data_IF_614049801222
#
_entry.id   IF_614049801222
#
_cell.length_a   1.000
_cell.length_b   1.000
_cell.length_c   1.000
_cell.angle_alpha   90.00
_cell.angle_beta   90.00
_cell.angle_gamma   90.00
#
_symmetry.space_group_name_H-M   'P 1'
#
loop_
_entity.id
_entity.type
_entity.pdbx_description
1 polymer ?
#
# COMPACT_ATOMS: atom_id res chain seq x y z
N UNK A 1 -18.94 27.99 57.53
CA UNK A 1 -16.96 28.16 56.52
C UNK A 1 -17.56 26.30 56.41
N UNK A 2 -17.93 26.19 54.68
CA UNK A 2 -17.63 24.77 54.38
C UNK A 2 -16.60 23.95 53.86
N UNK A 3 -16.19 23.21 54.56
CA UNK A 3 -14.78 22.42 54.40
C UNK A 3 -15.28 20.82 53.92
N UNK A 4 -15.55 20.75 53.22
CA UNK A 4 -16.25 19.25 52.49
C UNK A 4 -14.70 18.86 51.54
N UNK A 5 -13.55 17.99 51.91
CA UNK A 5 -13.09 16.80 51.13
C UNK A 5 -12.38 16.13 51.96
N UNK A 6 -11.65 14.56 51.70
CA UNK A 6 -11.72 13.89 50.76
C UNK A 6 -12.08 12.48 50.93
N UNK A 7 -12.51 12.00 50.17
CA UNK A 7 -12.84 10.14 50.28
C UNK A 7 -12.21 9.59 49.57
N UNK A 8 -11.33 8.98 50.47
CA UNK A 8 -10.56 8.10 50.22
C UNK A 8 -11.41 6.82 49.90
N UNK A 9 -10.78 6.10 47.98
CA UNK A 9 -11.10 4.92 47.89
C UNK A 9 -9.98 4.12 47.68
N UNK A 10 -9.15 3.49 48.21
CA UNK A 10 -7.60 2.60 47.81
C UNK A 10 -8.65 1.25 47.08
N UNK A 11 -8.62 0.90 46.07
CA UNK A 11 -8.79 -0.70 45.81
C UNK A 11 -7.30 -0.89 44.92
N UNK A 12 -6.77 -1.92 45.48
CA UNK A 12 -5.76 -2.34 44.69
C UNK A 12 -6.34 -3.84 44.33
N UNK A 13 -6.10 -4.19 42.87
CA UNK A 13 -6.40 -4.81 42.46
C UNK A 13 -5.63 -5.82 41.05
N UNK A 14 -4.35 -6.43 42.08
CA UNK A 14 -2.87 -6.81 41.20
C UNK A 14 -3.24 -7.98 41.16
N UNK A 15 -3.98 -8.75 39.90
CA UNK A 15 -3.23 -10.18 39.69
C UNK A 15 -3.67 -9.61 38.23
N UNK A 16 -2.52 -10.06 37.21
CA UNK A 16 -1.58 -11.44 37.51
C UNK A 16 -1.60 -11.86 36.25
N UNK A 17 -0.93 -11.40 34.90
CA UNK A 17 -0.17 -11.53 33.87
C UNK A 17 1.05 -11.61 33.77
N UNK A 18 2.07 -12.28 34.41
CA UNK A 18 2.62 -12.81 34.01
C UNK A 18 2.47 -14.33 33.43
N UNK A 19 2.99 -14.45 32.25
CA UNK A 19 2.98 -15.44 31.51
C UNK A 19 3.50 -15.30 30.03
N UNK A 20 5.14 -15.64 30.25
CA UNK A 20 6.23 -15.98 29.08
C UNK A 20 5.85 -17.20 28.45
N UNK A 21 5.40 -16.94 27.35
CA UNK A 21 5.75 -18.53 26.12
C UNK A 21 6.58 -18.11 24.73
N UNK A 22 7.82 -18.73 25.10
CA UNK A 22 8.53 -18.41 23.73
C UNK A 22 7.53 -18.35 22.38
N UNK A 23 7.55 -17.46 22.31
CA UNK A 23 6.93 -17.27 20.76
C UNK A 23 8.12 -17.65 19.70
N UNK A 24 8.26 -18.59 19.00
CA UNK A 24 8.88 -18.27 17.76
C UNK A 24 9.01 -17.24 16.87
N UNK A 25 9.96 -16.78 16.75
CA UNK A 25 10.52 -15.82 16.18
C UNK A 25 9.84 -15.43 14.89
N UNK A 26 8.86 -15.45 14.52
CA UNK A 26 7.90 -15.06 13.44
C UNK A 26 7.12 -13.84 13.54
N UNK A 27 7.49 -12.30 12.74
CA UNK A 27 6.54 -11.00 13.50
C UNK A 27 5.61 -11.38 12.78
N UNK A 28 4.11 -11.49 13.03
CA UNK A 28 2.94 -11.55 12.44
C UNK A 28 2.98 -11.20 10.95
N UNK A 29 2.26 -11.43 9.97
CA UNK A 29 2.36 -11.29 8.73
C UNK A 29 1.54 -10.68 8.30
N UNK A 30 0.60 -9.76 9.23
CA UNK A 30 -0.46 -9.00 8.88
C UNK A 30 -0.20 -8.01 8.70
N UNK A 31 0.63 -7.43 8.03
CA UNK A 31 0.73 -6.01 7.29
C UNK A 31 0.17 -5.58 6.00
N UNK A 32 -0.37 -4.52 6.04
CA UNK A 32 -1.07 -4.10 4.26
C UNK A 32 0.02 -3.89 3.20
N UNK A 33 0.84 -4.07 3.78
CA UNK A 33 2.28 -4.16 2.82
C UNK A 33 2.45 -5.42 2.14
N UNK A 34 2.33 -5.86 0.62
CA UNK A 34 2.03 -7.12 0.18
C UNK A 34 3.49 -7.78 0.53
N UNK A 35 4.42 -8.08 1.81
CA UNK A 35 5.92 -8.59 1.44
C UNK A 35 5.24 -10.16 1.10
N UNK A 36 6.74 -10.58 0.24
CA UNK A 36 6.60 -12.08 -0.12
C UNK A 36 6.72 -12.81 1.60
N UNK A 37 6.24 -13.94 1.55
CA UNK A 37 6.78 -14.48 2.48
C UNK A 37 8.23 -15.26 2.28
N UNK A 38 8.64 -15.84 2.90
CA UNK A 38 10.38 -16.79 2.92
C UNK A 38 11.42 -15.74 3.21
N UNK A 39 12.51 -16.39 2.82
CA UNK A 39 13.70 -15.26 3.00
C UNK A 39 14.41 -14.12 2.20
N UNK A 40 13.52 -14.13 0.90
CA UNK A 40 13.77 -12.66 0.66
C UNK A 40 13.30 -11.61 0.62
N UNK A 41 12.09 -11.83 1.80
CA UNK A 41 10.87 -10.96 2.82
C UNK A 41 11.85 -10.55 3.76
N UNK A 42 12.38 -11.76 4.48
CA UNK A 42 13.02 -11.85 5.76
C UNK A 42 14.42 -10.71 4.98
N UNK A 43 14.69 -11.13 4.34
CA UNK A 43 16.00 -9.77 3.83
C UNK A 43 15.37 -8.56 3.26
N UNK A 44 14.21 -8.34 2.75
CA UNK A 44 13.94 -6.72 2.66
C UNK A 44 13.74 -6.57 4.01
N UNK A 45 13.03 -6.83 4.67
CA UNK A 45 12.70 -6.25 6.37
C UNK A 45 13.84 -5.85 6.62
N UNK A 46 14.74 -6.78 6.89
CA UNK A 46 15.95 -6.46 7.31
C UNK A 46 16.52 -5.36 6.82
N UNK A 47 17.12 -5.54 5.39
CA UNK A 47 17.45 -4.41 5.00
C UNK A 47 16.30 -2.90 5.03
N UNK A 48 15.45 -2.98 4.87
CA UNK A 48 14.27 -1.28 5.31
C UNK A 48 15.01 -1.30 6.85
N UNK A 49 14.85 -1.66 7.88
CA UNK A 49 14.86 -1.65 9.74
C UNK A 49 16.55 -1.58 9.65
N UNK A 50 17.87 -2.01 8.86
CA UNK A 50 18.99 -1.12 9.15
C UNK A 50 19.05 0.27 8.34
N UNK A 51 18.54 0.03 7.40
CA UNK A 51 19.10 1.14 6.18
C UNK A 51 18.39 2.14 5.66
N UNK A 52 17.16 1.76 6.08
CA UNK A 52 15.92 2.59 5.30
C UNK A 52 14.89 3.12 6.46
N UNK A 53 14.66 2.91 7.34
CA UNK A 53 13.79 3.10 8.50
C UNK A 53 14.53 4.34 9.45
N UNK A 54 16.10 4.75 9.47
CA UNK A 54 16.79 5.85 9.89
C UNK A 54 16.68 7.00 9.39
N UNK A 55 16.69 6.85 7.94
CA UNK A 55 16.52 7.57 6.90
C UNK A 55 15.07 8.23 7.37
N UNK A 56 14.32 7.87 6.96
CA UNK A 56 12.93 8.31 6.85
C UNK A 56 12.23 8.84 8.56
N UNK A 57 12.79 8.15 9.49
CA UNK A 57 12.64 8.32 10.54
C UNK A 57 13.59 9.75 11.66
N UNK A 58 14.40 10.07 10.78
CA UNK A 58 15.33 11.08 11.42
C UNK A 58 14.28 12.47 11.69
N UNK A 59 14.76 13.15 11.97
CA UNK A 59 14.65 14.22 12.58
C UNK A 59 14.55 15.38 11.85
N UNK A 60 13.64 16.00 11.26
CA UNK A 60 13.33 17.07 9.76
C UNK A 60 13.42 16.13 8.40
N UNK A 61 13.58 14.97 8.62
CA UNK A 61 12.68 14.66 7.48
C UNK A 61 11.47 13.91 7.38
N UNK A 62 11.21 12.68 6.76
CA UNK A 62 9.48 12.30 6.56
C UNK A 62 8.78 12.41 8.12
N UNK A 63 9.51 11.97 9.04
CA UNK A 63 8.09 11.57 10.36
C UNK A 63 8.05 12.49 10.60
N UNK A 64 8.69 14.03 10.57
CA UNK A 64 7.96 15.34 11.34
C UNK A 64 6.56 15.40 10.56
N UNK A 65 6.24 14.86 9.37
CA UNK A 65 5.11 15.22 8.55
C UNK A 65 3.95 14.20 8.59
N UNK A 66 5.20 12.69 8.40
CA UNK A 66 4.24 11.73 8.18
C UNK A 66 4.66 10.24 9.22
N UNK A 67 4.18 11.15 9.95
CA UNK A 67 4.26 9.90 11.15
C UNK A 67 2.65 9.36 11.58
N UNK A 68 3.02 7.89 11.22
CA UNK A 68 1.98 7.31 11.61
C UNK A 68 0.87 7.26 12.98
N UNK A 69 1.34 7.98 13.59
CA UNK A 69 0.96 7.94 15.25
C UNK A 69 0.17 9.83 15.34
N UNK A 70 0.25 10.16 13.90
CA UNK A 70 -0.35 11.78 14.51
C UNK A 70 0.29 12.48 12.68
N UNK A 71 -0.07 12.24 11.62
CA UNK A 71 0.12 12.94 10.63
C UNK A 71 -0.37 14.12 9.99
N UNK A 72 0.56 14.68 9.80
CA UNK A 72 0.60 16.43 10.32
C UNK A 72 -0.49 16.75 8.34
N UNK A 73 -1.72 17.72 9.20
CA UNK A 73 -2.52 17.98 7.98
C UNK A 73 -3.05 16.97 6.93
N UNK A 74 -3.40 15.85 7.58
CA UNK A 74 -4.42 15.66 6.59
C UNK A 74 -3.92 14.24 5.82
N UNK A 75 -2.01 14.37 5.34
CA UNK A 75 -1.11 13.79 4.60
C UNK A 75 -0.85 12.06 5.42
N UNK A 76 -0.59 11.64 4.16
CA UNK A 76 -0.36 9.78 4.56
C UNK A 76 0.77 9.99 5.72
N UNK A 77 0.50 9.01 6.50
CA UNK A 77 0.92 8.70 7.93
C UNK A 77 1.87 7.07 7.34
N UNK A 78 2.99 7.75 7.01
CA UNK A 78 4.05 6.64 6.41
C UNK A 78 5.20 6.09 7.68
N UNK A 79 5.24 6.52 8.29
CA UNK A 79 7.06 6.63 8.88
C UNK A 79 6.12 6.05 10.63
N UNK A 80 6.05 4.88 10.71
CA UNK A 80 5.75 4.02 12.44
C UNK A 80 7.12 5.06 13.32
N UNK A 81 6.06 5.12 14.56
CA UNK A 81 7.09 5.42 15.92
C UNK A 81 8.47 4.28 16.04
N UNK A 82 8.56 2.77 15.75
CA UNK A 82 9.50 1.73 15.37
C UNK A 82 9.62 1.13 14.03
N UNK A 83 11.23 1.24 14.16
CA UNK A 83 11.66 0.36 13.19
C UNK A 83 11.04 -1.66 12.67
N UNK A 84 10.36 -2.19 13.97
CA UNK A 84 9.84 -2.92 13.87
C UNK A 84 8.30 -2.76 13.47
N UNK A 85 7.42 -1.91 13.58
CA UNK A 85 6.25 -1.86 12.87
C UNK A 85 6.41 -0.55 11.35
N UNK A 86 7.82 -0.28 11.53
CA UNK A 86 8.10 0.70 10.20
C UNK A 86 8.01 -0.04 8.87
N UNK A 87 9.02 -1.38 8.72
CA UNK A 87 8.47 -1.66 6.85
C UNK A 87 6.80 -2.19 6.97
N UNK A 88 6.46 -2.73 8.06
CA UNK A 88 4.84 -3.03 7.49
C UNK A 88 3.92 -1.43 7.25
N UNK A 89 4.94 -0.79 7.78
CA UNK A 89 3.57 0.93 7.97
C UNK A 89 4.06 1.35 6.53
N UNK A 90 5.28 1.46 6.18
CA UNK A 90 6.10 1.80 4.61
C UNK A 90 5.45 1.25 3.92
N UNK A 91 5.11 -0.12 3.87
CA UNK A 91 4.99 -0.96 3.03
C UNK A 91 3.70 -0.96 2.22
N UNK A 92 3.15 -0.79 3.50
CA UNK A 92 1.53 -0.77 3.29
C UNK A 92 1.01 0.70 2.50
N UNK A 93 1.78 1.86 2.03
CA UNK A 93 1.23 2.91 1.85
C UNK A 93 2.40 2.99 0.07
N UNK A 94 1.52 2.45 -0.87
CA UNK A 94 1.72 3.04 -2.35
C UNK A 94 1.82 4.78 -2.49
N UNK A 95 1.00 5.44 -1.84
CA UNK A 95 1.76 6.74 -1.96
C UNK A 95 3.52 7.39 -1.12
N UNK A 96 3.88 5.62 -0.85
CA UNK A 96 5.48 5.93 -0.48
C UNK A 96 7.17 5.39 -1.53
N UNK A 97 5.71 3.41 -1.61
CA UNK A 97 6.62 2.85 -2.16
C UNK A 97 6.39 2.72 -3.55
N UNK A 98 4.95 3.17 -4.07
CA UNK A 98 4.57 3.14 -5.65
C UNK A 98 4.60 1.83 -6.07
N UNK A 99 4.61 1.50 -7.54
CA UNK A 99 4.92 0.06 -7.26
C UNK A 99 5.68 -0.78 -6.94
N UNK A 100 7.09 -0.42 -6.21
CA UNK A 100 8.29 -0.91 -6.02
C UNK A 100 9.67 -1.10 -6.34
N UNK A 101 9.10 0.21 -7.70
CA UNK A 101 10.22 0.33 -8.45
C UNK A 101 11.29 1.79 -8.08
N UNK A 102 12.07 1.53 -7.59
CA UNK A 102 13.16 2.60 -7.42
C UNK A 102 12.71 3.99 -8.70
N UNK A 103 12.79 3.64 -9.85
CA UNK A 103 12.04 5.12 -10.85
C UNK A 103 10.58 5.11 -10.76
N UNK A 104 9.83 4.83 -9.61
CA UNK A 104 8.52 4.72 -9.81
C UNK A 104 7.98 4.95 -8.11
N UNK A 105 9.27 4.96 -7.41
CA UNK A 105 8.47 5.18 -5.71
C UNK A 105 8.41 6.33 -5.42
N UNK A 106 7.84 7.16 -4.94
CA UNK A 106 7.46 8.14 -4.29
C UNK A 106 8.64 8.58 -3.42
N UNK A 107 9.01 7.90 -2.80
CA UNK A 107 10.27 8.13 -1.67
C UNK A 107 11.64 8.85 -2.28
N UNK A 108 11.39 7.81 -3.44
CA UNK A 108 12.71 8.58 -4.08
C UNK A 108 12.20 9.87 -5.28
N UNK A 109 10.93 9.85 -6.33
CA UNK A 109 10.78 10.43 -6.47
C UNK A 109 10.44 12.03 -6.02
N UNK A 110 9.43 11.93 -5.37
CA UNK A 110 8.94 13.02 -4.53
C UNK A 110 10.01 14.26 -4.68
N UNK A 111 10.82 13.28 -3.22
CA UNK A 111 12.33 14.07 -2.83
C UNK A 111 13.33 14.67 -3.64
N UNK A 112 13.36 13.67 -5.14
CA UNK A 112 14.11 14.37 -6.22
C UNK A 112 13.59 15.65 -6.48
N UNK A 113 12.37 15.49 -6.82
CA UNK A 113 11.09 16.52 -7.21
C UNK A 113 11.54 18.29 -5.88
N UNK A 114 11.78 18.09 -5.50
CA UNK A 114 12.21 19.65 -4.23
C UNK A 114 11.27 19.22 -3.23
N UNK A 115 10.45 18.00 -2.94
CA UNK A 115 9.49 18.03 -2.06
C UNK A 115 9.67 18.76 -0.08
N UNK A 116 9.39 19.77 -0.10
CA UNK A 116 9.90 20.42 1.22
C UNK A 116 11.13 20.87 1.32
N UNK A 117 12.09 20.92 0.09
CA UNK A 117 13.18 21.17 0.24
C UNK A 117 14.14 20.12 0.67
N UNK A 118 13.76 19.20 0.87
CA UNK A 118 14.03 17.79 1.33
C UNK A 118 15.03 17.03 -0.10
N UNK A 119 16.53 16.66 0.60
CA UNK A 119 17.42 16.03 -0.10
C UNK A 119 17.76 14.79 0.52
N UNK A 120 18.30 14.12 -0.47
CA UNK A 120 18.96 12.61 0.00
C UNK A 120 19.93 12.55 0.06
N UNK A 121 20.80 12.17 0.44
CA UNK A 121 22.79 11.75 0.33
C UNK A 121 22.15 10.85 -0.62
N UNK A 122 23.55 11.00 -1.70
CA UNK A 122 23.63 8.98 -2.54
C UNK A 122 23.99 8.05 -2.05
N UNK A 123 24.44 7.87 -0.86
CA UNK A 123 24.32 6.49 0.16
C UNK A 123 23.23 6.45 0.85
N UNK A 124 22.49 8.01 1.17
CA UNK A 124 20.46 7.48 1.25
C UNK A 124 19.50 6.86 0.22
N UNK A 125 19.96 7.55 -0.87
CA UNK A 125 19.23 6.63 -2.30
C UNK A 125 19.62 5.32 -2.63
N UNK A 126 20.92 4.78 -2.48
CA UNK A 126 21.59 3.75 -2.82
C UNK A 126 20.81 2.62 -1.84
N UNK A 127 20.70 2.80 -0.48
CA UNK A 127 20.28 2.52 0.60
C UNK A 127 18.60 2.13 0.58
N UNK A 128 17.62 2.95 -0.42
CA UNK A 128 16.33 2.44 -0.40
C UNK A 128 16.32 2.17 -1.62
N UNK A 129 16.78 2.33 -2.69
CA UNK A 129 17.07 1.97 -3.97
C UNK A 129 17.19 0.13 -3.67
N UNK A 130 18.20 -0.21 -2.72
CA UNK A 130 18.59 -1.72 -2.26
C UNK A 130 17.55 -3.12 -1.80
N UNK A 131 16.87 -1.41 -0.61
CA UNK A 131 16.10 -2.20 -0.25
C UNK A 131 14.49 -2.29 -1.07
N UNK A 132 14.02 -1.73 -1.85
CA UNK A 132 13.08 -1.47 -2.70
C UNK A 132 13.36 -2.74 -3.85
N UNK A 133 14.50 -2.93 -4.30
CA UNK A 133 15.01 -4.33 -5.10
C UNK A 133 15.12 -5.31 -4.26
N UNK A 134 15.18 -5.13 -3.31
CA UNK A 134 14.83 -6.85 -2.24
C UNK A 134 13.23 -6.69 -2.05
N UNK A 135 12.54 -5.96 -1.29
CA UNK A 135 11.16 -5.75 -1.70
C UNK A 135 10.51 -6.69 -2.58
N UNK A 136 10.92 -5.88 -4.05
CA UNK A 136 10.63 -6.50 -4.71
C UNK A 136 10.71 -8.12 -5.43
N UNK A 137 12.08 -8.72 -5.19
CA UNK A 137 12.25 -9.87 -4.88
C UNK A 137 11.62 -10.69 -4.44
N UNK A 138 11.38 -9.89 -2.96
CA UNK A 138 10.70 -10.64 -2.58
C UNK A 138 9.12 -11.42 -3.04
N UNK A 139 8.62 -10.14 -3.40
CA UNK A 139 6.96 -10.28 -4.38
C UNK A 139 7.31 -11.42 -5.03
N UNK A 140 8.48 -11.49 -6.18
CA UNK A 140 8.77 -12.60 -7.29
C UNK A 140 8.85 -13.90 -7.08
N UNK A 141 8.88 -14.41 -5.18
CA UNK A 141 8.90 -15.57 -4.92
C UNK A 141 10.31 -15.82 -4.42
N UNK A 142 11.44 -14.21 -4.30
CA UNK A 142 12.68 -14.85 -3.84
C UNK A 142 13.56 -15.53 -5.03
N UNK A 143 13.52 -15.24 -5.73
CA UNK A 143 14.39 -15.72 -7.32
C UNK A 143 15.64 -13.98 -7.13
N UNK A 144 16.64 -14.60 -6.55
CA UNK A 144 17.79 -13.30 -6.36
C UNK A 144 18.74 -13.30 -7.08
N UNK A 145 18.56 -14.20 -8.43
CA UNK A 145 19.53 -14.17 -9.12
C UNK A 145 19.66 -12.81 -10.05
N UNK A 146 20.95 -12.22 -10.44
CA UNK A 146 21.10 -10.82 -11.12
C UNK A 146 20.59 -11.57 -12.34
N UNK A 147 19.75 -10.43 -12.52
CA UNK A 147 18.80 -10.51 -14.01
C UNK A 147 20.04 -10.36 -15.41
N UNK A 148 20.68 -11.49 -15.91
CA UNK A 148 21.16 -11.81 -16.76
C UNK A 148 20.83 -10.43 -17.79
N UNK A 149 22.19 -9.85 -18.91
CA UNK A 149 21.92 -8.58 -19.32
C UNK A 149 20.63 -9.10 -20.46
N UNK A 150 19.72 -8.48 -20.75
CA UNK A 150 19.00 -9.04 -22.01
C UNK A 150 17.46 -9.45 -21.15
N UNK A 151 17.45 -10.00 -20.07
CA UNK A 151 16.63 -10.92 -19.18
C UNK A 151 15.57 -9.27 -18.60
N UNK A 152 14.65 -9.49 -18.59
CA UNK A 152 13.32 -8.58 -18.00
C UNK A 152 13.38 -8.45 -16.55
N UNK A 153 13.55 -7.56 -15.59
CA UNK A 153 13.72 -7.52 -14.16
C UNK A 153 11.94 -7.37 -13.72
N UNK A 154 11.90 -7.84 -12.57
CA UNK A 154 10.89 -7.54 -11.83
C UNK A 154 10.38 -6.17 -12.08
N UNK A 155 11.22 -4.98 -12.03
CA UNK A 155 10.54 -4.04 -12.15
C UNK A 155 9.98 -3.55 -13.77
N UNK A 156 10.82 -4.04 -14.44
CA UNK A 156 10.02 -3.73 -16.15
C UNK A 156 9.02 -4.57 -16.38
N UNK A 157 9.09 -5.84 -15.69
CA UNK A 157 7.76 -6.94 -15.14
C UNK A 157 6.49 -5.89 -14.77
N UNK A 158 6.52 -5.45 -13.83
CA UNK A 158 5.44 -4.56 -13.18
C UNK A 158 4.82 -3.34 -14.17
N UNK A 159 6.10 -2.78 -14.61
CA UNK A 159 5.51 -1.94 -15.48
C UNK A 159 5.09 -1.80 -16.71
N UNK A 160 5.72 -2.90 -17.48
CA UNK A 160 4.63 -3.84 -18.57
C UNK A 160 3.24 -4.07 -18.31
N UNK A 161 2.96 -5.00 -17.56
CA UNK A 161 2.11 -5.29 -16.62
C UNK A 161 1.11 -4.48 -16.33
N UNK A 162 1.20 -3.76 -15.60
CA UNK A 162 0.35 -2.26 -15.06
C UNK A 162 0.52 -1.19 -16.34
N UNK A 163 1.15 -0.95 -17.43
CA UNK A 163 0.80 0.01 -19.00
C UNK A 163 -0.02 -1.31 -19.21
N UNK A 164 -0.05 -2.62 -19.79
CA UNK A 164 -0.93 -3.60 -20.43
C UNK A 164 -1.94 -3.44 -19.84
N UNK A 165 -2.23 -3.38 -18.33
CA UNK A 165 -3.69 -3.41 -17.88
C UNK A 165 -4.06 -2.46 -18.08
N UNK A 166 -3.64 -1.37 -17.72
CA UNK A 166 -4.13 0.19 -18.72
C UNK A 166 -4.84 0.51 -19.84
N UNK A 167 -4.45 -0.11 -20.71
CA UNK A 167 -4.55 -0.68 -22.04
C UNK A 167 -6.00 -1.20 -22.45
N UNK A 168 -6.23 -2.31 -21.07
CA UNK A 168 -7.07 -3.75 -20.97
C UNK A 168 -8.53 -2.81 -20.75
N UNK A 169 -8.39 -1.76 -19.68
CA UNK A 169 -9.25 -1.36 -18.87
C UNK A 169 -10.01 -0.68 -19.87
N UNK A 170 -12.02 -0.40 -19.88
CA UNK A 170 -12.59 0.40 -20.10
C UNK A 170 -13.79 0.80 -20.09
N UNK A 171 -14.17 2.41 -19.91
CA UNK A 171 -15.27 2.37 -19.42
C UNK A 171 -16.65 1.78 -19.30
N UNK A 172 -16.75 1.32 -20.79
CA UNK A 172 -18.07 0.09 -20.90
C UNK A 172 -17.74 -1.06 -19.73
N UNK A 173 -16.60 -1.38 -19.81
CA UNK A 173 -16.42 -2.75 -18.46
C UNK A 173 -16.49 -2.35 -16.61
N UNK A 174 -15.89 -1.07 -16.73
CA UNK A 174 -15.98 -0.28 -15.61
C UNK A 174 -17.77 0.19 -15.05
N UNK A 175 -18.45 0.59 -15.95
CA UNK A 175 -19.54 0.63 -16.03
C UNK A 175 -20.52 -0.34 -15.63
N UNK A 176 -20.37 -1.28 -16.77
CA UNK A 176 -20.97 -2.04 -16.60
C UNK A 176 -20.75 -3.57 -15.15
N UNK A 177 -19.79 -3.63 -14.60
CA UNK A 177 -19.38 -4.34 -13.72
C UNK A 177 -19.66 -3.34 -11.94
N UNK A 178 -20.49 -2.03 -12.67
CA UNK A 178 -20.66 -1.46 -11.22
C UNK A 178 -19.96 -0.92 -10.45
N UNK A 179 -18.79 -0.08 -10.66
CA UNK A 179 -17.62 -0.11 -9.92
C UNK A 179 -17.95 1.53 -8.57
N UNK A 180 -18.80 2.52 -9.51
CA UNK A 180 -19.15 3.06 -8.41
C UNK A 180 -19.84 2.33 -6.99
N UNK A 181 -19.85 1.15 -6.80
CA UNK A 181 -20.76 0.59 -5.59
C UNK A 181 -19.33 1.05 -4.76
N UNK A 182 -18.37 1.25 -4.84
CA UNK A 182 -17.35 1.91 -3.87
C UNK A 182 -17.28 2.61 -3.65
N UNK A 183 -18.17 3.86 -4.05
CA UNK A 183 -18.38 5.18 -3.53
C UNK A 183 -19.65 4.81 -2.19
N UNK A 184 -20.49 3.72 -2.98
CA UNK A 184 -21.85 3.67 -2.09
C UNK A 184 -21.11 2.40 -0.58
N UNK A 185 -20.10 2.06 -0.60
CA UNK A 185 -19.40 1.36 0.74
C UNK A 185 -20.06 1.78 1.74
N UNK A 186 -20.35 1.70 2.56
CA UNK A 186 -20.21 1.81 3.76
C UNK A 186 -19.28 1.21 4.76
N UNK A 187 -18.60 2.61 5.35
CA UNK A 187 -17.52 2.52 6.86
C UNK A 187 -18.71 2.40 7.98
N UNK A 188 -18.04 2.42 9.02
CA UNK A 188 -19.23 2.60 10.73
C UNK A 188 -19.26 3.41 10.68
N UNK A 189 -19.02 4.85 9.69
CA UNK A 189 -19.63 5.90 9.71
C UNK A 189 -20.22 7.02 9.04
N UNK A 190 -19.42 6.12 7.55
CA UNK A 190 -19.95 7.18 6.36
C UNK A 190 -19.75 5.89 5.01
N UNK A 191 -20.37 6.67 3.78
CA UNK A 191 -20.16 6.33 2.74
C UNK A 191 -18.83 6.40 2.05
N UNK A 192 -17.75 5.77 1.41
CA UNK A 192 -16.47 6.10 0.84
C UNK A 192 -16.59 7.20 0.70
N UNK A 193 -17.15 7.97 -0.67
CA UNK A 193 -17.54 9.18 -1.34
C UNK A 193 -17.06 10.17 -0.63
N UNK A 194 -18.00 9.71 0.58
CA UNK A 194 -17.84 11.35 1.55
C UNK A 194 -16.16 11.74 2.10
N UNK A 195 -15.19 10.92 1.64
CA UNK A 195 -13.75 11.08 2.08
C UNK A 195 -12.75 10.71 0.50
N UNK A 196 -13.61 10.32 -0.26
CA UNK A 196 -12.56 9.97 -1.07
C UNK A 196 -13.08 10.08 -2.56
N UNK A 197 -14.13 10.81 -2.51
CA UNK A 197 -14.87 11.44 -3.89
C UNK A 197 -14.08 11.64 -5.31
N UNK A 198 -12.71 12.56 -4.94
CA UNK A 198 -11.95 13.25 -5.70
C UNK A 198 -10.58 12.43 -5.29
N UNK A 199 -9.90 11.67 -5.30
CA UNK A 199 -9.10 10.91 -4.96
C UNK A 199 -8.36 11.02 -3.79
N UNK A 200 -9.16 11.90 -2.48
CA UNK A 200 -8.49 12.32 -1.40
C UNK A 200 -7.67 10.79 -0.61
N UNK A 201 -6.20 11.24 0.08
CA UNK A 201 -5.59 10.10 0.79
C UNK A 201 -4.85 9.11 -0.29
N UNK A 202 -4.88 9.38 -1.67
CA UNK A 202 -4.04 8.74 -2.69
C UNK A 202 -5.41 6.88 -2.81
N UNK A 203 -6.62 7.17 -2.36
CA UNK A 203 -7.82 6.48 -2.71
C UNK A 203 -8.72 7.55 -3.56
N UNK A 204 -9.95 7.06 -4.30
CA UNK A 204 -10.51 7.16 -5.09
C UNK A 204 -11.49 6.30 -5.18
N UNK A 205 -13.19 6.27 -4.42
CA UNK A 205 -14.14 6.15 -4.57
C UNK A 205 -15.68 6.80 -4.69
N UNK A 206 -15.70 7.22 -5.76
CA UNK A 206 -16.49 8.29 -6.60
C UNK A 206 -17.93 7.61 -6.95
N UNK A 207 -19.09 8.08 -6.93
CA UNK A 207 -20.25 7.70 -7.87
C UNK A 207 -20.49 8.35 -9.13
N UNK A 208 -19.72 9.24 -9.66
CA UNK A 208 -19.32 9.73 -10.96
C UNK A 208 -18.33 8.73 -12.13
N UNK A 209 -18.82 7.89 -12.92
CA UNK A 209 -18.11 7.04 -13.52
C UNK A 209 -16.98 7.15 -14.02
N UNK A 210 -16.95 8.37 -15.04
CA UNK A 210 -15.84 9.12 -15.77
C UNK A 210 -14.83 9.38 -14.89
N UNK A 211 -14.88 10.60 -13.75
CA UNK A 211 -13.82 10.81 -12.70
C UNK A 211 -12.89 9.59 -12.02
N UNK A 212 -13.91 8.82 -11.64
CA UNK A 212 -13.33 7.29 -11.19
C UNK A 212 -12.37 6.31 -11.88
N UNK A 213 -13.05 5.95 -13.16
CA UNK A 213 -12.72 5.93 -14.01
C UNK A 213 -11.11 6.37 -14.88
N UNK A 214 -11.05 7.14 -14.97
CA UNK A 214 -10.09 7.87 -15.59
C UNK A 214 -9.16 8.57 -14.85
N UNK A 215 -9.08 8.55 -13.36
CA UNK A 215 -8.05 8.59 -12.59
C UNK A 215 -7.19 6.77 -12.29
N UNK A 216 -7.72 6.14 -11.97
CA UNK A 216 -7.47 4.33 -11.68
C UNK A 216 -6.77 3.95 -13.06
N UNK A 217 -7.81 4.47 -14.25
CA UNK A 217 -6.47 4.03 -15.69
C UNK A 217 -5.34 4.69 -16.09
N UNK A 218 -5.25 5.99 -15.79
CA UNK A 218 -4.10 7.19 -16.31
C UNK A 218 -3.32 7.17 -15.09
N UNK A 219 -3.70 6.82 -13.45
CA UNK A 219 -2.36 6.83 -12.13
C UNK A 219 -2.30 5.63 -11.52
N UNK A 220 -1.25 5.47 -11.80
CA UNK A 220 -0.71 4.28 -11.38
C UNK A 220 -0.54 4.38 -9.84
N UNK A 221 -0.88 5.07 -9.26
CA UNK A 221 -0.92 5.06 -7.30
C UNK A 221 -2.63 5.29 -7.08
N UNK A 222 -3.10 5.28 -7.67
CA UNK A 222 -4.86 4.71 -7.30
C UNK A 222 -4.91 3.61 -7.89
N UNK A 223 -4.64 2.99 -9.20
CA UNK A 223 -4.45 2.17 -9.96
C UNK A 223 -3.94 0.86 -8.86
N UNK A 224 -2.96 0.95 -8.21
CA UNK A 224 -2.23 0.21 -7.23
C UNK A 224 -3.06 -0.30 -5.87
N UNK A 225 -4.32 0.62 -5.86
CA UNK A 225 -5.26 0.37 -4.69
C UNK A 225 -6.11 -0.58 -5.14
N UNK A 226 -6.36 -0.64 -6.14
CA UNK A 226 -7.20 -1.43 -6.97
C UNK A 226 -6.84 -2.97 -7.55
N UNK A 227 -5.68 -3.27 -7.66
CA UNK A 227 -4.98 -4.07 -8.57
C UNK A 227 -3.12 -3.93 -8.11
N UNK A 228 -2.47 -5.07 -8.25
CA UNK A 228 -1.48 -5.55 -7.85
C UNK A 228 -0.81 -6.71 -8.99
N UNK A 229 0.12 -6.38 -8.78
CA UNK A 229 1.25 -7.62 -9.95
C UNK A 229 1.84 -8.69 -9.12
N UNK A 230 1.41 -9.88 -9.39
CA UNK A 230 1.59 -11.14 -8.98
C UNK A 230 3.55 -11.28 -9.86
N UNK A 231 3.97 -11.47 -8.89
CA UNK A 231 5.04 -12.45 -10.04
C UNK A 231 5.93 -13.59 -9.30
N UNK A 232 4.50 -14.17 -8.33
CA UNK A 232 5.14 -15.60 -8.04
C UNK A 232 5.65 -16.48 -8.80
N UNK A 233 5.32 -16.33 -10.42
CA UNK A 233 5.81 -17.36 -10.91
C UNK A 233 6.68 -17.27 -11.97
N UNK A 234 7.54 -16.01 -11.88
CA UNK A 234 8.38 -15.22 -12.38
C UNK A 234 7.66 -14.51 -13.47
N UNK A 235 8.75 -13.39 -13.99
CA UNK A 235 8.49 -12.57 -14.56
C UNK A 235 7.70 -12.81 -16.01
N UNK A 236 8.30 -13.51 -16.38
CA UNK A 236 7.29 -13.96 -17.57
C UNK A 236 5.91 -14.44 -17.29
N UNK A 237 5.36 -15.19 -16.38
CA UNK A 237 4.34 -15.54 -16.00
C UNK A 237 3.68 -14.98 -15.29
N UNK A 238 3.93 -13.47 -14.91
CA UNK A 238 3.72 -12.14 -13.75
C UNK A 238 2.24 -11.94 -14.69
N UNK A 239 1.40 -11.78 -14.23
CA UNK A 239 0.35 -11.11 -13.96
C UNK A 239 -0.37 -10.11 -13.12
N UNK A 240 -1.84 -9.27 -13.56
CA UNK A 240 -2.36 -8.64 -12.48
C UNK A 240 -3.24 -9.22 -11.55
N UNK A 241 -3.60 -8.93 -10.26
CA UNK A 241 -4.44 -9.55 -9.60
C UNK A 241 -5.01 -8.27 -8.89
N UNK A 242 -6.13 -8.48 -8.47
CA UNK A 242 -7.10 -7.83 -7.46
C UNK A 242 -6.07 -7.68 -5.92
N UNK A 243 -5.95 -6.33 -5.81
CA UNK A 243 -5.30 -5.73 -4.61
C UNK A 243 -6.13 -5.71 -3.34
N UNK A 244 -6.32 -7.37 -2.74
CA UNK A 244 -6.91 -7.56 -1.61
C UNK A 244 -6.44 -7.39 -0.27
N UNK A 245 -5.31 -7.03 -0.37
CA UNK A 245 -4.24 -6.90 0.98
C UNK A 245 -4.46 -5.49 1.75
N UNK A 246 -4.32 -4.55 0.31
CA UNK A 246 -4.71 -3.04 0.65
C UNK A 246 -6.07 -2.76 1.60
N UNK A 247 -6.97 -3.46 0.64
CA UNK A 247 -8.49 -2.89 1.70
C UNK A 247 -8.87 -3.91 2.51
N UNK A 248 -8.37 -5.09 2.63
CA UNK A 248 -8.15 -5.68 4.12
C UNK A 248 -7.46 -5.25 5.44
N UNK A 249 -6.73 -4.46 5.26
CA UNK A 249 -6.16 -3.92 6.18
C UNK A 249 -6.54 -2.71 6.46
N UNK A 250 -6.91 -1.80 5.57
CA UNK A 250 -7.94 -0.56 5.99
C UNK A 250 -9.00 -0.91 6.32
N UNK A 251 -9.90 -2.47 6.09
CA UNK A 251 -11.03 -2.68 6.66
C UNK A 251 -10.90 -2.99 7.81
N UNK A 252 -10.06 -3.90 8.03
CA UNK A 252 -9.82 -4.63 9.52
C UNK A 252 -8.96 -3.66 10.55
N UNK A 253 -8.12 -2.58 10.32
CA UNK A 253 -7.84 -1.23 10.61
C UNK A 253 -6.32 -2.13 11.38
N UNK A 254 -5.41 -2.59 10.53
CA UNK A 254 -4.20 -3.07 10.40
C UNK A 254 -3.35 -1.53 10.41
N UNK A 255 -2.34 -1.77 11.57
CA UNK A 255 -1.40 -0.52 10.72
C UNK A 255 -0.61 -0.37 9.78
N UNK A 256 -0.83 1.08 8.95
CA UNK A 256 -0.79 2.14 9.59
C UNK A 256 -2.64 2.58 9.82
N UNK A 257 -3.68 2.22 9.43
CA UNK A 257 -4.77 2.37 8.96
C UNK A 257 -5.38 2.44 10.19
N UNK A 258 -4.84 2.87 11.23
CA UNK A 258 -5.70 2.85 12.26
C UNK A 258 -6.91 3.77 12.93
N UNK A 259 -6.68 4.79 12.08
CA UNK A 259 -7.85 6.18 12.56
C UNK A 259 -8.68 5.79 10.92
N UNK A 260 -8.61 4.78 10.50
CA UNK A 260 -9.72 5.00 9.20
C UNK A 260 -11.02 4.33 10.08
N UNK A 261 -12.33 4.90 9.40
CA UNK A 261 -13.56 3.42 9.83
C UNK A 261 -13.25 2.18 8.97
N UNK A 262 -13.64 1.37 9.66
CA UNK A 262 -14.04 -0.18 9.52
C UNK A 262 -14.98 -0.62 8.57
N UNK A 263 -14.78 -1.34 7.54
CA UNK A 263 -15.72 -1.69 6.49
C UNK A 263 -15.17 -3.28 6.52
N UNK A 264 -16.66 -3.55 6.05
CA UNK A 264 -16.41 -5.77 5.76
C UNK A 264 -15.75 -5.52 4.14
N UNK A 265 -14.77 -6.02 3.99
CA UNK A 265 -14.39 -6.47 2.50
C UNK A 265 -15.24 -7.61 1.69
N UNK A 266 -15.05 -8.67 2.89
CA UNK A 266 -15.68 -9.62 2.14
C UNK A 266 -17.27 -9.48 1.67
N UNK A 267 -17.94 -10.04 0.28
CA UNK A 267 -18.81 -10.13 -0.17
C UNK A 267 -19.87 -8.94 0.13
N UNK A 268 -18.87 -7.70 -0.29
CA UNK A 268 -19.59 -6.53 -0.39
C UNK A 268 -19.45 -6.26 -1.94
N UNK A 269 -20.33 -5.17 -1.57
CA UNK A 269 -20.40 -4.97 -3.44
C UNK A 269 -19.55 -4.23 -4.09
N UNK A 270 -18.78 -3.58 -3.39
CA UNK A 270 -17.11 -2.72 -3.73
C UNK A 270 -16.65 -3.95 -4.71
N UNK A 271 -16.18 -5.53 -3.42
CA UNK A 271 -15.09 -6.61 -4.09
C UNK A 271 -16.12 -6.90 -5.33
N UNK A 272 -16.93 -7.52 -5.52
CA UNK A 272 -18.35 -8.08 -6.10
C UNK A 272 -17.86 -7.31 -7.32
N UNK A 273 -17.99 -6.03 -7.60
CA UNK A 273 -17.57 -4.53 -8.84
C UNK A 273 -16.51 -5.25 -8.79
N UNK A 274 -15.31 -4.65 -8.23
CA UNK A 274 -14.09 -5.02 -8.66
C UNK A 274 -13.42 -6.52 -9.35
N UNK A 275 -14.51 -7.17 -8.54
CA UNK A 275 -13.74 -8.87 -9.54
C UNK A 275 -14.70 -8.53 -10.53
N UNK A 276 -15.54 -8.36 -11.16
CA UNK A 276 -16.83 -8.23 -12.31
C UNK A 276 -16.12 -7.27 -13.36
N UNK A 277 -14.90 -6.24 -12.53
CA UNK A 277 -14.22 -4.97 -13.78
C UNK A 277 -13.00 -6.15 -13.87
N UNK A 278 -12.48 -6.52 -12.91
CA UNK A 278 -11.06 -7.43 -13.62
C UNK A 278 -11.71 -8.62 -14.60
N UNK A 279 -12.61 -9.58 -14.21
CA UNK A 279 -12.78 -10.28 -15.16
C UNK A 279 -13.07 -9.96 -16.61
N UNK A 280 -13.43 -8.59 -16.95
CA UNK A 280 -13.83 -8.33 -18.46
C UNK A 280 -12.70 -7.95 -18.80
N UNK A 281 -11.90 -6.97 -17.95
CA UNK A 281 -10.61 -6.28 -18.18
C UNK A 281 -9.68 -7.30 -18.70
N UNK A 282 -9.23 -8.22 -17.85
CA UNK A 282 -8.52 -9.73 -18.45
C UNK A 282 -8.81 -10.31 -18.96
N UNK A 283 -10.58 -10.71 -19.58
CA UNK A 283 -10.84 -10.93 -21.29
C UNK A 283 -10.68 -10.34 -21.98
N UNK A 284 -10.09 -9.16 -22.00
CA UNK A 284 -10.17 -8.03 -22.84
C UNK A 284 -8.10 -8.39 -23.50
N UNK A 285 -7.34 -8.13 -22.39
CA UNK A 285 -6.01 -8.77 -22.07
C UNK A 285 -6.12 -10.05 -22.99
N UNK A 286 -6.62 -10.82 -22.56
CA UNK A 286 -6.56 -12.28 -22.80
C UNK A 286 -6.84 -12.87 -24.74
N UNK A 287 -8.02 -12.05 -25.14
CA UNK A 287 -8.19 -11.65 -26.11
C UNK A 287 -7.38 -11.00 -27.46
N UNK A 288 -6.94 -10.10 -26.94
CA UNK A 288 -5.56 -9.30 -27.46
C UNK A 288 -6.27 -7.79 -28.04
N UNK A 289 -7.24 -7.46 -27.07
CA UNK A 289 -7.86 -6.37 -27.64
C UNK A 289 -8.06 -5.31 -26.32
N UNK A 290 -6.47 -5.19 -25.96
CA UNK A 290 -6.49 -4.07 -25.09
C UNK A 290 -5.91 -2.83 -26.25
N UNK A 291 -6.76 -1.96 -26.02
CA UNK A 291 -6.26 -0.39 -26.35
C UNK A 291 -4.78 0.04 -26.24
N UNK A 292 -3.98 0.63 -26.91
CA UNK A 292 -2.97 1.34 -26.32
C UNK A 292 -2.39 1.49 -24.62
N UNK A 293 -1.65 2.36 -23.97
CA UNK A 293 -1.79 2.08 -22.51
C UNK A 293 -2.31 3.54 -22.37
N UNK A 294 -2.52 3.49 -21.25
CA UNK A 294 -3.39 5.02 -20.60
C UNK A 294 -2.68 5.39 -19.57
N UNK A 295 -1.62 4.57 -19.22
CA UNK A 295 -0.98 4.98 -17.72
C UNK A 295 0.32 6.02 -18.18
N UNK A 296 0.44 7.09 -17.69
CA UNK A 296 1.15 8.45 -17.56
C UNK A 296 2.28 8.56 -16.92
N UNK A 297 1.90 7.99 -15.35
CA UNK A 297 2.74 8.41 -14.46
C UNK A 297 3.36 6.86 -13.85
#
# INVERSE_FOLDING_TARGET
>A
MRNILLAVVAAAGLVGCVGGIDMPSTPPEQGVGGGGSGSAAVAARKSFDDNVYAIIAASGKCVGCHSSSGPVGNITGFVAPSATDGYVTATGYQALIGNWTPTGAPILTKIAGGHNGMTYSDTDKSKIIDWLNLELSARAGGNTTPVPPGEESPADATVRLTKEWSGCMTLANFQAAKMTNWGTMRANNSACQTCHDLGEYGQIASQADNPFFTVISTNKYYMAQYFSVDLSQGVKNGKMIINTRSFTGVGSGLAPHLEHPRFTLTNSTGLTALTTFYNSTAALRDQGKCAPPTLTN
#
